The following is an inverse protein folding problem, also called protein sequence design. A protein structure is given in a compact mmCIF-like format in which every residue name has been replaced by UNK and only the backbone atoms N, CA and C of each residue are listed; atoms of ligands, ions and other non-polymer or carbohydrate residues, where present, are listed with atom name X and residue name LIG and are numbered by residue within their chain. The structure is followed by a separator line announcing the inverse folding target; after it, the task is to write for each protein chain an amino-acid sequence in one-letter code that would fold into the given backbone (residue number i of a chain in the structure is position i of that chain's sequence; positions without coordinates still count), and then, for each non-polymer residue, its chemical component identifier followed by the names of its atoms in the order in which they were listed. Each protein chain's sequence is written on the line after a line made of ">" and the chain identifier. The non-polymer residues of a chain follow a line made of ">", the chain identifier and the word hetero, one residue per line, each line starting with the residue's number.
data_IF_130822925755
#
_entry.id   IF_130822925755
#
_cell.length_a   1.000
_cell.length_b   1.000
_cell.length_c   1.000
_cell.angle_alpha   90.00
_cell.angle_beta   90.00
_cell.angle_gamma   90.00
#
_symmetry.space_group_name_H-M   'P 1'
#
loop_
_entity.id
_entity.type
_entity.pdbx_description
1 polymer ?
#
# COMPACT_ATOMS: atom_id res chain seq x y z
N UNK A 1 -11.87 32.35 -3.73
CA UNK A 1 -11.07 32.40 -2.72
C UNK A 1 -11.13 31.63 -1.64
N UNK A 2 -10.61 30.35 -1.37
CA UNK A 2 -10.63 29.61 0.05
C UNK A 2 -11.17 30.64 1.10
N UNK A 3 -12.13 29.99 1.63
CA UNK A 3 -12.12 31.01 3.39
C UNK A 3 -10.89 30.74 4.43
N UNK A 4 -10.75 31.63 5.33
CA UNK A 4 -10.29 31.09 6.28
C UNK A 4 -10.88 30.17 7.30
N UNK A 5 -12.50 29.43 7.12
CA UNK A 5 -12.79 28.71 8.12
C UNK A 5 -12.73 27.46 6.75
N UNK A 6 -12.63 27.45 6.05
CA UNK A 6 -12.39 26.36 5.24
C UNK A 6 -11.26 25.46 5.24
N UNK A 7 -10.11 26.24 5.39
CA UNK A 7 -8.72 26.40 5.76
C UNK A 7 -8.77 25.52 7.20
N UNK A 8 -9.04 25.89 7.83
CA UNK A 8 -8.58 25.58 9.55
C UNK A 8 -9.94 24.70 9.57
N UNK A 9 -11.09 24.20 9.00
CA UNK A 9 -11.51 22.91 8.71
C UNK A 9 -11.03 21.70 7.85
N UNK A 10 -10.30 21.90 6.73
CA UNK A 10 -9.05 20.68 6.45
C UNK A 10 -8.29 20.65 7.48
N UNK A 11 -7.80 21.75 7.80
CA UNK A 11 -6.61 20.87 8.76
C UNK A 11 -7.21 20.35 10.25
N UNK A 12 -8.18 20.45 10.21
CA UNK A 12 -8.80 20.03 11.83
C UNK A 12 -9.18 18.16 11.01
N UNK A 13 -9.54 18.35 9.66
CA UNK A 13 -10.52 17.26 9.39
C UNK A 13 -9.28 15.99 9.35
N UNK A 14 -8.09 16.52 8.31
CA UNK A 14 -6.78 15.94 8.40
C UNK A 14 -6.08 15.49 9.77
N UNK A 15 -6.27 16.04 10.84
CA UNK A 15 -5.12 15.49 12.09
C UNK A 15 -6.52 14.56 12.56
N UNK A 16 -7.65 14.70 12.75
CA UNK A 16 -9.00 13.84 13.03
C UNK A 16 -8.90 12.64 12.18
N UNK A 17 -8.82 12.53 10.95
CA UNK A 17 -8.64 11.22 10.07
C UNK A 17 -7.55 10.57 10.50
N UNK A 18 -6.03 11.14 10.28
CA UNK A 18 -4.95 10.71 10.85
C UNK A 18 -5.19 9.80 11.54
N UNK A 19 -5.70 10.28 13.04
CA UNK A 19 -5.67 9.80 13.99
C UNK A 19 -6.28 8.93 14.66
N UNK A 20 -7.77 9.17 13.95
CA UNK A 20 -9.24 8.47 13.87
C UNK A 20 -9.27 7.14 13.51
N UNK A 21 -9.07 7.03 12.03
CA UNK A 21 -8.59 6.00 10.89
C UNK A 21 -7.74 4.70 11.37
N UNK A 22 -8.39 3.39 11.31
CA UNK A 22 -7.49 2.47 11.46
C UNK A 22 -6.91 2.21 9.71
N UNK A 23 -6.00 1.42 9.99
CA UNK A 23 -5.48 0.54 8.63
C UNK A 23 -5.55 -0.10 8.05
N UNK A 24 -7.14 -0.09 8.35
CA UNK A 24 -8.20 -1.02 7.37
C UNK A 24 -9.08 -0.16 6.86
N UNK A 25 -8.95 0.96 7.20
CA UNK A 25 -9.49 1.75 6.16
C UNK A 25 -9.07 2.13 4.90
N UNK A 26 -9.66 1.44 4.09
CA UNK A 26 -8.45 1.31 2.81
C UNK A 26 -9.17 2.24 1.54
N UNK A 27 -10.31 2.35 1.47
CA UNK A 27 -11.36 3.40 0.73
C UNK A 27 -11.73 4.81 1.15
N UNK A 28 -12.28 4.77 2.63
CA UNK A 28 -12.76 5.51 2.77
C UNK A 28 -11.62 6.76 4.28
N UNK A 29 -10.37 6.95 3.22
CA UNK A 29 -9.38 7.39 3.99
C UNK A 29 -9.10 8.91 3.98
N UNK A 30 -8.20 9.71 3.96
CA UNK A 30 -8.12 10.79 4.24
C UNK A 30 -7.95 11.36 2.31
N UNK A 31 -7.32 10.58 1.14
CA UNK A 31 -7.18 10.86 0.02
C UNK A 31 -8.26 11.12 -0.52
N UNK A 32 -9.06 10.10 -0.17
CA UNK A 32 -10.81 10.17 -0.55
C UNK A 32 -11.65 11.47 -0.15
N UNK A 33 -11.51 11.83 1.20
CA UNK A 33 -11.79 13.24 2.12
C UNK A 33 -11.46 14.32 0.85
N UNK A 34 -10.26 14.07 0.90
CA UNK A 34 -9.56 15.64 -0.17
C UNK A 34 -10.22 15.01 -2.03
N UNK A 35 -10.18 14.22 -2.24
CA UNK A 35 -10.68 14.02 -3.66
C UNK A 35 -11.96 14.22 -4.29
N UNK A 36 -12.31 14.52 -2.61
CA UNK A 36 -14.42 14.09 -3.05
C UNK A 36 -14.65 16.06 -3.04
N UNK A 37 -13.71 16.80 -2.21
CA UNK A 37 -13.63 18.34 -1.69
C UNK A 37 -13.34 18.64 -3.18
N UNK A 38 -12.01 18.29 -3.82
CA UNK A 38 -11.78 18.94 -5.15
C UNK A 38 -12.48 18.45 -6.32
N UNK A 39 -13.57 17.30 -6.43
CA UNK A 39 -13.84 17.02 -7.18
C UNK A 39 -15.70 17.90 -7.35
N UNK A 40 -15.88 17.89 -6.25
CA UNK A 40 -17.00 19.15 -5.80
C UNK A 40 -16.79 20.71 -6.73
N UNK A 41 -15.86 20.98 -6.43
CA UNK A 41 -14.99 22.47 -6.39
C UNK A 41 -14.99 22.27 -8.39
N UNK A 42 -14.88 21.32 -8.72
CA UNK A 42 -14.23 20.90 -10.42
C UNK A 42 -16.08 20.74 -11.29
N UNK A 43 -16.63 20.23 -10.55
CA UNK A 43 -17.90 20.09 -10.83
C UNK A 43 -19.19 21.44 -10.60
N UNK A 44 -18.49 21.89 -9.68
CA UNK A 44 -19.13 23.33 -9.44
C UNK A 44 -18.72 24.84 -10.62
N UNK A 45 -17.82 24.89 -10.86
CA UNK A 45 -17.45 25.48 -11.94
C UNK A 45 -17.98 25.79 -12.76
N UNK A 46 -18.85 24.99 -13.68
CA UNK A 46 -19.69 25.27 -14.24
C UNK A 46 -21.28 26.11 -13.92
N UNK A 47 -21.49 26.12 -12.88
CA UNK A 47 -22.08 27.08 -12.11
C UNK A 47 -21.92 27.84 -11.83
N UNK A 48 -22.78 28.75 -12.03
CA UNK A 48 -22.38 30.50 -10.94
C UNK A 48 -23.02 30.22 -9.95
N UNK A 49 -22.19 29.30 -8.70
CA UNK A 49 -22.57 29.63 -7.34
C UNK A 49 -21.82 30.79 -6.60
N UNK A 50 -22.22 31.27 -5.50
CA UNK A 50 -21.78 32.10 -4.81
C UNK A 50 -20.55 31.65 -4.14
N UNK A 51 -19.66 32.45 -3.04
CA UNK A 51 -18.46 32.28 -2.45
C UNK A 51 -19.32 31.44 -1.27
N UNK A 52 -20.31 31.46 -0.92
CA UNK A 52 -21.29 31.09 0.22
C UNK A 52 -21.61 29.43 0.15
N UNK A 53 -22.57 29.96 -1.54
CA UNK A 53 -22.49 27.98 -1.55
C UNK A 53 -21.70 27.04 -2.05
N UNK A 54 -20.13 27.77 -1.99
CA UNK A 54 -19.29 27.06 -2.58
C UNK A 54 -18.27 26.55 -1.48
N UNK A 55 -18.20 27.72 -0.15
CA UNK A 55 -17.62 27.14 1.52
C UNK A 55 -19.19 26.49 2.01
N UNK A 56 -20.09 25.95 1.53
CA UNK A 56 -20.45 24.91 2.17
C UNK A 56 -20.58 23.73 1.61
N UNK A 57 -20.37 23.45 0.18
CA UNK A 57 -19.82 22.47 -0.42
C UNK A 57 -18.40 21.64 -0.22
N UNK A 58 -17.40 22.41 0.08
CA UNK A 58 -16.31 22.90 0.21
C UNK A 58 -16.10 22.13 2.30
N UNK A 59 -17.07 22.39 3.26
CA UNK A 59 -17.16 21.81 4.32
C UNK A 59 -18.02 20.83 4.27
N UNK A 60 -18.88 20.38 3.84
CA UNK A 60 -20.10 18.86 3.56
C UNK A 60 -18.71 18.13 2.98
N UNK A 61 -17.86 18.51 1.98
CA UNK A 61 -17.26 17.22 1.36
C UNK A 61 -15.81 17.14 2.52
N UNK A 62 -16.04 18.13 3.21
CA UNK A 62 -14.31 17.95 4.27
C UNK A 62 -14.77 17.08 5.76
N UNK A 63 -16.34 17.20 5.63
CA UNK A 63 -16.70 16.27 6.73
C UNK A 63 -17.57 15.14 6.48
N UNK A 64 -18.01 14.57 5.43
CA UNK A 64 -18.96 13.76 5.02
C UNK A 64 -18.49 12.59 5.59
N UNK A 65 -17.28 11.66 5.69
CA UNK A 65 -16.92 10.84 6.21
C UNK A 65 -16.28 10.48 7.72
N UNK A 66 -16.83 11.80 8.37
CA UNK A 66 -15.20 11.79 9.55
C UNK A 66 -15.36 10.92 10.37
N UNK A 67 -17.00 10.88 10.37
CA UNK A 67 -17.94 9.82 11.30
C UNK A 67 -17.37 8.61 11.44
N UNK A 68 -16.25 7.78 10.13
CA UNK A 68 -15.59 6.60 10.13
C UNK A 68 -14.62 6.66 11.21
N UNK A 69 -13.98 7.54 11.67
CA UNK A 69 -13.38 7.78 13.02
C UNK A 69 -14.02 6.85 14.36
N UNK A 70 -15.19 7.15 14.28
CA UNK A 70 -15.73 6.60 15.43
C UNK A 70 -16.49 5.20 15.57
N UNK A 71 -16.98 4.98 13.93
CA UNK A 71 -18.38 4.03 13.81
C UNK A 71 -17.99 3.74 12.18
N UNK A 72 -18.21 2.53 11.49
CA UNK A 72 -18.53 2.57 10.32
C UNK A 72 -20.23 2.29 9.95
N UNK A 73 -21.10 1.81 10.60
CA UNK A 73 -22.66 1.66 10.08
C UNK A 73 -22.90 2.99 10.72
N UNK A 74 -23.94 3.87 9.72
CA UNK A 74 -24.43 4.99 10.55
C UNK A 74 -23.54 6.42 10.41
N UNK A 75 -22.25 6.23 9.26
CA UNK A 75 -20.95 7.06 9.59
C UNK A 75 -21.47 8.47 9.75
N UNK A 76 -22.47 8.78 8.60
CA UNK A 76 -22.90 10.36 8.47
C UNK A 76 -23.78 10.67 9.42
N UNK A 77 -24.34 9.96 10.48
CA UNK A 77 -24.60 10.79 11.64
C UNK A 77 -24.10 11.54 12.18
N UNK A 78 -22.84 10.37 12.53
CA UNK A 78 -21.66 10.65 13.44
C UNK A 78 -20.72 11.98 12.51
N UNK A 79 -20.51 11.99 11.30
CA UNK A 79 -19.70 12.83 10.31
C UNK A 79 -20.76 14.62 10.84
N UNK A 80 -22.30 14.16 11.18
CA UNK A 80 -23.28 15.48 11.12
C UNK A 80 -22.76 16.13 12.66
N UNK A 81 -22.45 15.40 13.88
CA UNK A 81 -22.65 15.79 15.18
C UNK A 81 -20.88 15.99 15.27
N UNK A 82 -19.85 15.47 14.57
CA UNK A 82 -18.52 16.32 14.55
C UNK A 82 -18.39 17.28 13.63
N UNK A 83 -19.15 17.97 12.51
CA UNK A 83 -19.32 18.72 11.37
C UNK A 83 -19.96 20.00 12.73
N UNK A 84 -21.01 19.43 13.19
CA UNK A 84 -21.79 20.30 14.24
C UNK A 84 -20.67 21.00 15.62
N UNK A 85 -20.12 20.00 16.08
CA UNK A 85 -19.64 20.38 17.21
C UNK A 85 -18.44 21.41 16.81
N UNK A 86 -17.57 20.92 15.95
CA UNK A 86 -16.57 21.98 15.02
C UNK A 86 -16.94 23.49 14.87
N UNK A 87 -17.98 23.53 14.09
CA UNK A 87 -18.33 24.28 12.91
C UNK A 87 -19.05 25.35 14.52
N UNK A 88 -19.62 25.10 15.30
CA UNK A 88 -19.88 25.61 16.56
C UNK A 88 -18.79 26.13 17.31
N UNK A 89 -17.71 25.55 17.48
CA UNK A 89 -16.90 26.46 18.31
C UNK A 89 -16.17 27.24 17.47
N UNK A 90 -16.30 27.25 15.86
CA UNK A 90 -15.70 28.17 14.97
C UNK A 90 -16.89 29.25 15.01
N UNK A 91 -17.98 29.47 15.67
CA UNK A 91 -18.57 30.80 15.80
C UNK A 91 -19.63 30.66 14.48
N UNK A 92 -19.49 29.38 13.83
CA UNK A 92 -20.93 29.46 12.80
C UNK A 92 -22.21 29.68 12.99
N UNK A 93 -22.96 30.23 12.26
CA UNK A 93 -24.63 30.29 12.44
C UNK A 93 -25.44 28.62 12.34
N UNK A 94 -25.73 28.93 13.16
CA UNK A 94 -27.04 27.25 13.22
C UNK A 94 -27.49 27.18 11.77
N UNK A 95 -28.13 28.39 11.19
CA UNK A 95 -28.68 27.50 9.58
C UNK A 95 -27.31 27.26 8.55
N UNK A 96 -25.92 27.92 9.06
CA UNK A 96 -25.24 27.49 8.27
C UNK A 96 -24.47 26.46 8.62
N UNK A 97 -24.80 25.55 9.75
CA UNK A 97 -24.22 24.69 9.99
C UNK A 97 -25.71 23.71 9.94
N UNK A 98 -26.76 23.92 9.53
CA UNK A 98 -27.89 22.79 9.40
C UNK A 98 -27.90 22.40 7.62
N UNK A 99 -27.34 23.50 7.18
CA UNK A 99 -27.58 23.25 5.19
C UNK A 99 -26.14 22.29 5.32
N UNK A 100 -24.98 22.80 6.05
CA UNK A 100 -23.42 21.79 5.97
C UNK A 100 -24.32 20.25 6.56
N UNK A 101 -25.25 19.67 7.80
CA UNK A 101 -25.60 18.84 8.09
C UNK A 101 -26.60 18.10 6.72
N UNK A 102 -27.35 19.07 5.93
CA UNK A 102 -28.07 18.32 4.98
C UNK A 102 -27.38 18.06 4.24
N UNK A 103 -25.98 18.44 3.42
CA UNK A 103 -25.55 18.13 2.40
C UNK A 103 -24.72 17.20 2.74
N UNK A 104 -24.25 16.77 4.12
CA UNK A 104 -23.63 15.32 4.63
C UNK A 104 -24.61 14.05 4.42
N UNK A 105 -25.99 14.47 4.70
CA UNK A 105 -26.71 13.14 4.89
C UNK A 105 -27.23 12.95 3.57
N UNK A 106 -27.07 13.58 2.86
CA UNK A 106 -27.40 13.51 0.50
C UNK A 106 -26.30 12.58 0.11
N UNK A 107 -25.00 12.10 1.51
CA UNK A 107 -24.08 11.18 0.88
C UNK A 107 -24.29 9.87 1.11
N UNK A 108 -25.54 9.56 1.80
CA UNK A 108 -25.74 8.32 2.29
C UNK A 108 -26.96 7.55 0.77
N UNK A 109 -26.01 6.57 0.55
CA UNK A 109 -26.51 5.94 -0.77
C UNK A 109 -28.33 6.20 -1.56
N UNK A 110 -29.26 5.66 -0.29
CA UNK A 110 -30.19 5.87 0.36
C UNK A 110 -31.25 7.17 -0.18
N UNK A 111 -30.84 8.32 -0.02
CA UNK A 111 -31.17 9.78 -0.03
C UNK A 111 -30.71 10.20 -1.41
N UNK A 112 -31.79 10.70 -1.94
CA UNK A 112 -32.17 10.98 -2.88
C UNK A 112 -31.65 12.83 -3.11
N UNK A 113 -31.15 13.64 -3.80
CA UNK A 113 -30.70 14.70 -4.25
C UNK A 113 -31.72 15.53 -4.57
N UNK A 114 -32.09 16.58 -3.93
CA UNK A 114 -33.04 17.71 -4.58
C UNK A 114 -32.80 18.79 -5.00
N UNK A 115 -31.74 19.68 -4.56
CA UNK A 115 -31.23 20.97 -4.61
C UNK A 115 -29.93 20.87 -5.18
N UNK A 116 -29.46 22.11 -6.08
CA UNK A 116 -27.72 21.66 -6.44
C UNK A 116 -26.89 21.05 -6.08
N UNK A 117 -26.82 21.97 -4.79
CA UNK A 117 -25.56 21.43 -3.92
C UNK A 117 -25.68 20.13 -3.70
N UNK A 118 -26.96 19.45 -2.73
CA UNK A 118 -27.16 17.98 -3.34
C UNK A 118 -26.74 17.16 -4.06
N UNK A 119 -27.16 17.45 -5.40
CA UNK A 119 -26.59 16.61 -6.37
C UNK A 119 -25.43 17.05 -6.68
N UNK A 120 -24.25 18.39 -7.10
CA UNK A 120 -23.02 18.04 -6.91
C UNK A 120 -22.06 17.56 -6.14
N UNK A 121 -22.47 17.61 -4.54
CA UNK A 121 -21.36 16.87 -3.75
C UNK A 121 -21.95 15.30 -3.62
N UNK A 122 -23.33 14.82 -4.35
CA UNK A 122 -23.45 13.25 -4.50
C UNK A 122 -22.70 12.85 -5.95
N UNK A 123 -22.78 13.85 -7.05
CA UNK A 123 -22.22 13.59 -7.93
C UNK A 123 -20.34 13.37 -7.82
N UNK A 124 -19.99 14.50 -6.77
CA UNK A 124 -18.58 14.58 -6.42
C UNK A 124 -18.06 13.30 -5.83
N UNK A 125 -18.85 12.86 -4.83
CA UNK A 125 -18.65 11.27 -3.71
C UNK A 125 -18.38 10.05 -4.63
N UNK A 126 -18.91 9.94 -6.14
CA UNK A 126 -18.95 9.10 -6.71
C UNK A 126 -16.96 9.34 -7.66
N UNK A 127 -16.34 10.13 -7.38
CA UNK A 127 -15.04 9.72 -7.41
C UNK A 127 -14.26 8.96 -7.88
N UNK A 128 -14.83 8.19 -7.40
CA UNK A 128 -13.74 6.54 -7.03
C UNK A 128 -14.05 6.00 -8.76
N UNK A 129 -14.88 6.45 -9.83
CA UNK A 129 -14.35 6.27 -10.78
C UNK A 129 -13.45 6.75 -11.73
N UNK A 130 -12.59 7.80 -11.20
CA UNK A 130 -11.65 8.24 -11.35
C UNK A 130 -10.13 7.25 -11.31
N UNK A 131 -9.74 7.17 -12.18
CA UNK A 131 -8.11 6.30 -12.09
C UNK A 131 -8.65 4.49 -11.69
N UNK A 132 -7.83 4.09 -10.74
CA UNK A 132 -8.19 2.73 -10.52
C UNK A 132 -9.27 2.28 -10.14
N UNK A 133 -10.54 2.38 -10.44
CA UNK A 133 -11.86 1.81 -10.21
C UNK A 133 -11.63 0.35 -9.52
N UNK A 134 -10.92 -0.86 -10.02
CA UNK A 134 -10.45 -2.28 -9.48
C UNK A 134 -10.03 -2.09 -8.06
N UNK A 135 -8.98 -1.37 -8.59
CA UNK A 135 -8.33 -1.37 -6.93
C UNK A 135 -8.99 -0.81 -5.55
N UNK A 136 -9.63 0.90 -6.10
CA UNK A 136 -10.67 1.13 -5.19
C UNK A 136 -11.97 0.45 -4.47
N UNK A 137 -12.50 -0.27 -5.58
CA UNK A 137 -13.41 -1.37 -5.11
C UNK A 137 -12.81 -2.65 -4.55
N UNK A 138 -11.79 -2.85 -4.71
CA UNK A 138 -11.30 -4.15 -3.53
C UNK A 138 -11.12 -3.48 -2.20
N UNK A 139 -10.42 -2.35 -2.30
CA UNK A 139 -10.19 -1.81 -1.02
C UNK A 139 -11.78 -1.32 -0.31
N UNK A 140 -12.85 -0.89 -0.63
CA UNK A 140 -14.14 -0.99 -0.35
C UNK A 140 -14.70 -2.43 -0.02
N UNK A 141 -14.06 -3.41 -0.88
CA UNK A 141 -14.55 -5.04 -0.45
C UNK A 141 -13.79 -5.56 0.95
N UNK A 142 -12.41 -4.94 1.08
CA UNK A 142 -11.87 -5.18 2.51
C UNK A 142 -12.78 -4.70 3.36
N UNK A 143 -13.24 -2.90 2.95
CA UNK A 143 -14.25 -2.36 4.45
C UNK A 143 -14.96 -3.49 5.16
N UNK A 144 -15.88 -3.94 3.80
CA UNK A 144 -16.84 -4.68 4.64
C UNK A 144 -16.87 -5.98 4.77
N UNK A 145 -15.73 -6.37 4.54
CA UNK A 145 -15.61 -7.74 5.17
C UNK A 145 -14.79 -7.37 6.76
N UNK A 146 -14.10 -6.39 7.04
CA UNK A 146 -13.53 -6.34 8.25
C UNK A 146 -14.98 -5.50 9.38
N UNK A 147 -15.42 -4.45 8.77
CA UNK A 147 -16.36 -3.50 9.89
C UNK A 147 -17.43 -4.05 9.39
N UNK A 148 -18.45 -4.58 8.76
CA UNK A 148 -19.51 -5.14 8.86
C UNK A 148 -19.93 -6.32 8.53
N UNK A 149 -18.66 -7.22 8.67
CA UNK A 149 -18.41 -8.64 9.08
C UNK A 149 -19.51 -9.73 7.26
N UNK A 150 -19.45 -8.57 6.40
CA UNK A 150 -19.99 -8.95 4.69
C UNK A 150 -18.85 -9.49 3.81
N UNK A 151 -18.24 -10.99 4.03
CA UNK A 151 -17.51 -11.34 3.66
C UNK A 151 -18.58 -12.21 1.71
N UNK A 152 -18.12 -11.61 0.73
CA UNK A 152 -18.17 -11.72 -0.82
C UNK A 152 -17.73 -12.39 -1.47
N UNK A 153 -17.62 -13.36 -2.22
CA UNK A 153 -16.48 -13.92 -3.17
C UNK A 153 -16.29 -12.80 -4.43
N UNK A 154 -15.35 -13.62 -4.94
CA UNK A 154 -15.58 -12.75 -6.50
C UNK A 154 -16.46 -11.89 -7.23
N UNK A 155 -17.12 -13.24 -7.55
CA UNK A 155 -18.60 -13.33 -8.03
C UNK A 155 -19.64 -12.40 -7.90
N UNK A 156 -19.81 -12.95 -6.45
CA UNK A 156 -20.83 -12.01 -5.78
C UNK A 156 -20.45 -10.43 -5.53
N UNK A 157 -19.25 -10.18 -5.73
CA UNK A 157 -18.68 -8.58 -5.71
C UNK A 157 -18.64 -8.12 -6.83
N UNK A 158 -18.11 -8.90 -7.78
CA UNK A 158 -18.72 -8.07 -9.37
C UNK A 158 -19.59 -7.81 -9.84
N UNK A 159 -20.86 -8.51 -9.77
CA UNK A 159 -21.91 -8.70 -9.75
C UNK A 159 -22.53 -7.60 -9.12
N UNK A 160 -22.30 -7.10 -7.40
CA UNK A 160 -22.74 -6.31 -7.04
C UNK A 160 -22.43 -4.78 -7.62
N UNK A 161 -21.33 -4.71 -7.99
CA UNK A 161 -21.09 -3.54 -8.70
C UNK A 161 -21.28 -3.43 -9.88
N UNK A 162 -21.36 -4.47 -10.98
CA UNK A 162 -22.50 -4.13 -12.19
C UNK A 162 -23.92 -4.04 -11.77
N UNK A 163 -24.40 -4.91 -10.70
CA UNK A 163 -25.84 -3.63 -10.42
C UNK A 163 -26.05 -2.29 -10.16
N UNK A 164 -25.04 -2.08 -9.18
CA UNK A 164 -24.80 -1.00 -8.62
C UNK A 164 -24.52 0.45 -9.90
N UNK A 165 -23.92 -0.32 -10.35
CA UNK A 165 -23.10 1.03 -11.78
C UNK A 165 -24.21 1.10 -12.71
N UNK A 166 -24.99 0.00 -12.93
CA UNK A 166 -26.10 0.24 -14.52
C UNK A 166 -27.23 0.86 -13.74
N UNK A 167 -27.44 0.73 -12.56
CA UNK A 167 -28.84 1.35 -11.77
C UNK A 167 -28.09 3.12 -11.54
N UNK A 168 -26.70 3.11 -11.40
CA UNK A 168 -26.85 4.65 -11.16
C UNK A 168 -26.54 5.59 -11.96
N UNK A 169 -27.56 6.62 -11.28
CA UNK A 169 -27.28 7.68 -12.75
C UNK A 169 -26.67 8.77 -11.94
N UNK A 170 -25.69 9.74 -12.67
CA UNK A 170 -25.46 11.04 -12.02
C UNK A 170 -26.38 12.19 -12.39
N UNK A 171 -26.95 12.88 -10.95
CA UNK A 171 -27.38 13.94 -11.09
C UNK A 171 -26.95 15.26 -11.47
N UNK A 172 -26.42 15.55 -12.19
CA UNK A 172 -25.54 16.97 -12.83
C UNK A 172 -25.39 16.32 -14.28
N UNK A 173 -25.11 17.62 -15.15
CA UNK A 173 -24.74 17.20 -16.44
C UNK A 173 -23.34 16.81 -16.19
N UNK A 174 -22.30 18.39 -15.56
CA UNK A 174 -21.62 17.93 -15.45
C UNK A 174 -20.48 16.66 -14.61
N UNK A 175 -21.00 16.11 -13.86
CA UNK A 175 -21.07 14.77 -13.37
C UNK A 175 -20.99 13.53 -14.16
N UNK A 176 -22.29 13.41 -15.56
CA UNK A 176 -22.50 12.94 -16.48
C UNK A 176 -21.10 13.02 -17.38
N UNK A 177 -20.67 14.13 -17.89
CA UNK A 177 -19.80 14.77 -18.84
C UNK A 177 -18.58 14.49 -18.21
N UNK A 178 -18.16 14.45 -16.58
CA UNK A 178 -17.10 13.97 -16.44
C UNK A 178 -16.55 12.21 -16.22
N UNK A 179 -17.76 12.06 -15.58
CA UNK A 179 -17.26 10.30 -15.17
C UNK A 179 -18.47 9.67 -15.96
N UNK A 180 -19.08 10.14 -17.28
CA UNK A 180 -19.48 8.94 -17.59
C UNK A 180 -19.07 7.68 -18.73
N UNK A 181 -17.88 8.39 -19.54
CA UNK A 181 -17.25 7.50 -19.91
C UNK A 181 -16.23 6.33 -19.52
N UNK A 182 -15.99 7.04 -17.76
CA UNK A 182 -15.07 5.97 -17.16
C UNK A 182 -15.97 5.26 -16.56
N UNK A 183 -17.48 5.46 -16.33
CA UNK A 183 -18.45 4.38 -15.80
C UNK A 183 -18.38 3.70 -17.13
N UNK A 184 -18.90 3.92 -18.12
CA UNK A 184 -18.72 2.89 -19.34
C UNK A 184 -17.35 2.11 -19.44
N UNK A 185 -16.11 2.71 -19.18
CA UNK A 185 -15.17 1.75 -19.07
C UNK A 185 -15.24 0.91 -18.20
N UNK A 186 -15.55 1.34 -16.55
CA UNK A 186 -15.82 0.48 -15.60
C UNK A 186 -16.71 -0.82 -15.58
N UNK A 187 -17.92 -0.42 -16.58
CA UNK A 187 -18.99 -1.27 -16.59
C UNK A 187 -18.43 -2.36 -17.53
N UNK A 188 -17.60 -2.22 -18.78
CA UNK A 188 -16.71 -3.29 -19.61
C UNK A 188 -15.80 -3.97 -19.06
N UNK A 189 -15.19 -3.22 -18.09
CA UNK A 189 -13.97 -3.85 -17.44
C UNK A 189 -14.49 -5.00 -16.08
N UNK A 190 -15.64 -4.73 -15.64
CA UNK A 190 -16.73 -5.56 -14.73
C UNK A 190 -17.80 -6.68 -15.51
N UNK A 191 -18.23 -6.23 -16.82
CA UNK A 191 -18.62 -7.56 -17.58
C UNK A 191 -17.47 -8.35 -18.22
N UNK A 192 -16.43 -8.22 -18.43
CA UNK A 192 -15.70 -8.93 -18.76
C UNK A 192 -14.98 -9.98 -17.95
N UNK A 193 -14.52 -9.29 -16.48
CA UNK A 193 -14.27 -9.59 -15.53
C UNK A 193 -15.09 -10.82 -14.75
N UNK A 194 -16.73 -10.16 -14.87
CA UNK A 194 -18.11 -11.71 -14.83
C UNK A 194 -17.89 -12.68 -15.80
N UNK A 195 -17.48 -12.66 -17.12
CA UNK A 195 -17.18 -13.45 -18.34
C UNK A 195 -16.08 -14.58 -17.68
N UNK A 196 -15.35 -13.79 -17.66
CA UNK A 196 -13.62 -15.20 -17.10
C UNK A 196 -13.82 -15.70 -15.97
N UNK A 197 -14.73 -14.79 -14.86
CA UNK A 197 -14.82 -15.83 -13.91
C UNK A 197 -16.05 -17.19 -13.50
N UNK A 198 -17.17 -16.76 -15.28
CA UNK A 198 -17.72 -18.03 -14.96
C UNK A 198 -17.71 -18.74 -16.09
N UNK A 199 -16.56 -18.43 -17.59
CA UNK A 199 -15.88 -19.39 -18.10
C UNK A 199 -14.65 -19.93 -17.40
N UNK A 200 -14.46 -19.41 -15.62
CA UNK A 200 -13.43 -20.34 -15.57
C UNK A 200 -14.43 -21.18 -13.82
N UNK A 201 -15.39 -21.11 -13.86
CA UNK A 201 -16.79 -21.66 -13.26
C UNK A 201 -17.20 -22.97 -14.34
N UNK A 202 -17.91 -22.41 -15.05
CA UNK A 202 -17.86 -23.94 -16.27
C UNK A 202 -17.26 -24.70 -16.27
N UNK A 203 -15.74 -24.50 -15.89
CA UNK A 203 -14.56 -25.51 -16.41
C UNK A 203 -14.71 -26.51 -14.79
N UNK A 204 -15.04 -25.86 -13.88
CA UNK A 204 -14.93 -26.69 -13.05
C UNK A 204 -15.95 -27.75 -11.67
N UNK A 205 -17.25 -28.25 -13.11
CA UNK A 205 -17.78 -29.07 -12.71
C UNK A 205 -17.75 -30.69 -13.45
N UNK A 206 -16.31 -30.64 -13.58
CA UNK A 206 -15.94 -32.25 -13.81
C UNK A 206 -15.05 -32.76 -12.74
N UNK A 207 -15.29 -33.45 -12.00
CA UNK A 207 -14.28 -34.31 -10.81
C UNK A 207 -12.65 -34.19 -11.08
N UNK A 208 -12.70 -33.74 -9.73
CA UNK A 208 -10.91 -34.02 -9.58
C UNK A 208 -9.75 -34.12 -10.47
N UNK A 209 -9.35 -33.08 -11.19
CA UNK A 209 -8.37 -33.59 -11.66
C UNK A 209 -8.01 -32.02 -12.70
N UNK A 210 -6.55 -31.52 -12.20
CA UNK A 210 -6.39 -30.21 -12.85
C UNK A 210 -6.86 -29.18 -12.84
N UNK A 211 -6.44 -27.99 -11.81
CA UNK A 211 -6.28 -26.72 -11.97
C UNK A 211 -5.21 -26.42 -13.13
N UNK A 212 -5.19 -26.77 -14.46
CA UNK A 212 -4.55 -25.90 -16.04
C UNK A 212 -4.86 -24.26 -15.78
N UNK A 213 -4.35 -24.13 -14.85
CA UNK A 213 -3.98 -22.54 -14.51
C UNK A 213 -2.83 -22.12 -15.45
N UNK A 214 -2.40 -21.66 -16.90
CA UNK A 214 -1.54 -21.47 -17.32
C UNK A 214 -0.88 -19.64 -16.75
N UNK A 215 -0.17 -19.32 -16.55
CA UNK A 215 0.23 -18.05 -16.38
C UNK A 215 0.27 -17.70 -18.21
N UNK A 216 0.87 -18.30 -19.11
CA UNK A 216 1.08 -17.82 -20.77
C UNK A 216 -0.11 -17.05 -21.17
N UNK A 217 -1.16 -18.20 -20.55
CA UNK A 217 -2.63 -17.30 -20.97
C UNK A 217 -3.80 -16.60 -20.36
N UNK A 218 -3.07 -15.97 -19.09
CA UNK A 218 -3.68 -14.60 -18.23
C UNK A 218 -2.72 -13.85 -18.23
N UNK A 219 -3.07 -12.97 -18.99
CA UNK A 219 -2.89 -11.24 -19.30
C UNK A 219 -2.52 -11.22 -17.18
N UNK A 220 -3.21 -10.70 -16.94
CA UNK A 220 -3.21 -10.38 -15.32
C UNK A 220 -2.70 -11.00 -14.72
N UNK A 221 -1.94 -12.48 -14.64
CA UNK A 221 -1.13 -13.38 -14.11
C UNK A 221 0.11 -12.68 -14.55
N UNK A 222 0.47 -13.43 -15.90
CA UNK A 222 1.79 -12.40 -16.33
C UNK A 222 2.11 -10.57 -15.46
N UNK A 223 1.19 -9.86 -15.63
CA UNK A 223 0.94 -8.54 -15.24
C UNK A 223 1.40 -8.64 -13.39
N UNK A 224 0.81 -9.71 -12.82
CA UNK A 224 1.27 -9.61 -11.17
C UNK A 224 2.81 -10.23 -11.24
N UNK A 225 3.18 -11.16 -11.88
CA UNK A 225 4.48 -12.08 -12.05
C UNK A 225 5.61 -11.11 -11.73
N UNK A 226 5.28 -9.97 -13.22
CA UNK A 226 6.20 -9.39 -13.61
C UNK A 226 6.12 -7.65 -12.31
N UNK A 227 5.25 -7.38 -12.17
CA UNK A 227 5.24 -6.60 -10.95
C UNK A 227 5.91 -6.89 -9.56
N UNK A 228 5.45 -8.34 -9.35
CA UNK A 228 5.98 -8.90 -7.72
C UNK A 228 7.34 -8.77 -7.89
N UNK A 229 7.77 -9.65 -9.53
CA UNK A 229 9.38 -9.57 -9.48
C UNK A 229 10.36 -8.15 -9.62
N UNK A 230 9.49 -7.13 -10.20
CA UNK A 230 9.86 -5.95 -10.09
C UNK A 230 9.96 -5.40 -8.50
N UNK A 231 8.90 -5.68 -7.99
CA UNK A 231 9.14 -5.24 -6.32
C UNK A 231 10.15 -5.95 -5.56
N UNK A 232 10.42 -7.36 -6.10
CA UNK A 232 11.39 -7.76 -4.90
C UNK A 232 12.62 -7.63 -5.50
N UNK A 233 13.16 -7.00 -6.80
CA UNK A 233 14.48 -6.54 -7.28
C UNK A 233 14.82 -5.26 -6.59
N UNK A 234 13.89 -4.25 -6.51
CA UNK A 234 13.48 -2.89 -5.96
C UNK A 234 13.90 -3.29 -4.22
N UNK A 235 12.97 -3.91 -3.27
CA UNK A 235 13.42 -4.45 -2.23
C UNK A 235 14.62 -5.16 -1.81
N UNK A 236 15.00 -5.97 -2.49
CA UNK A 236 16.68 -6.41 -2.81
C UNK A 236 17.14 -5.28 -2.67
N UNK A 237 17.12 -3.94 -3.62
CA UNK A 237 18.20 -2.81 -3.27
C UNK A 237 18.06 -1.99 -2.20
N UNK A 238 16.85 -1.98 -1.88
CA UNK A 238 16.43 -1.29 -0.46
C UNK A 238 17.20 -1.63 0.76
N UNK A 239 17.29 -3.23 0.66
CA UNK A 239 17.99 -3.86 1.48
C UNK A 239 19.69 -4.00 1.55
N UNK A 240 19.87 -3.77 0.40
CA UNK A 240 21.37 -3.30 -0.09
C UNK A 240 21.76 -2.46 0.61
N UNK A 241 21.25 -1.48 -0.12
CA UNK A 241 21.35 0.41 0.44
C UNK A 241 21.47 0.01 2.28
N UNK A 242 20.52 -0.27 2.51
CA UNK A 242 20.61 0.00 4.40
C UNK A 242 21.37 -0.97 4.71
N UNK A 243 21.82 -2.01 4.34
CA UNK A 243 23.12 -2.56 4.65
C UNK A 243 24.25 -1.82 4.62
N UNK A 244 24.87 -1.23 3.40
CA UNK A 244 25.85 -0.72 2.91
C UNK A 244 25.92 0.99 3.72
N UNK A 245 24.98 1.33 4.18
CA UNK A 245 25.17 2.66 4.58
C UNK A 245 25.65 2.38 6.37
N UNK A 246 24.74 1.18 6.86
CA UNK A 246 25.48 1.00 8.46
C UNK A 246 26.52 -0.17 8.09
N UNK A 247 26.73 -0.59 7.03
CA UNK A 247 29.36 -0.62 6.77
C UNK A 247 29.38 0.36 7.00
N UNK A 248 29.44 1.45 5.86
CA UNK A 248 29.88 3.27 6.41
C UNK A 248 30.24 3.71 7.40
N UNK A 249 28.62 3.42 8.50
CA UNK A 249 28.98 4.29 9.66
C UNK A 249 29.44 3.92 10.56
N UNK A 250 29.19 2.42 10.29
CA UNK A 250 30.22 1.61 11.39
C UNK A 250 31.49 1.48 11.53
N UNK A 251 32.04 1.45 9.97
CA UNK A 251 33.51 1.70 9.54
C UNK A 251 34.19 3.21 9.82
N UNK A 252 33.52 4.37 9.80
CA UNK A 252 33.84 5.81 10.04
C UNK A 252 34.02 5.52 11.65
N UNK A 253 32.95 4.89 12.52
CA UNK A 253 32.92 5.08 13.63
C UNK A 253 34.28 4.18 14.37
N UNK A 254 34.62 3.13 13.61
CA UNK A 254 36.39 2.58 13.75
C UNK A 254 37.13 3.44 13.44
N UNK A 255 36.98 3.35 11.96
CA UNK A 255 38.27 4.72 12.16
C UNK A 255 39.01 5.80 12.85
N UNK A 256 36.78 6.90 13.20
CA UNK A 256 37.70 7.70 13.67
C UNK A 256 37.95 7.66 15.66
N UNK A 257 37.14 6.31 15.79
CA UNK A 257 37.18 5.76 17.39
C UNK A 257 38.53 5.33 17.79
N UNK A 258 38.99 4.45 17.04
CA UNK A 258 40.27 3.88 17.74
C UNK A 258 41.73 4.75 17.70
N UNK A 259 42.13 5.88 16.77
CA UNK A 259 42.85 6.75 16.90
C UNK A 259 42.07 8.02 17.96
N UNK A 260 41.19 8.04 18.33
CA UNK A 260 40.69 9.10 19.59
C UNK A 260 40.65 8.68 21.18
N UNK A 261 39.90 7.24 21.28
CA UNK A 261 39.85 6.92 22.09
C UNK A 261 40.91 5.76 22.69
N UNK A 262 42.10 5.16 22.26
CA UNK A 262 42.70 4.50 22.03
C UNK A 262 44.24 4.84 23.20
N UNK A 263 44.68 6.46 22.58
CA UNK A 263 45.04 7.03 23.68
C UNK A 263 44.32 7.68 24.74
N UNK A 264 43.29 8.17 25.13
CA UNK A 264 42.89 8.47 26.40
C UNK A 264 42.95 7.45 27.05
N UNK A 265 42.59 5.99 26.57
CA UNK A 265 42.39 4.71 27.55
C UNK A 265 43.16 4.31 28.32
N UNK A 266 44.62 4.27 27.67
CA UNK A 266 46.16 4.19 28.32
C UNK A 266 46.40 5.33 29.55
N UNK A 267 45.64 6.73 29.39
CA UNK A 267 45.59 7.59 30.32
C UNK A 267 44.93 7.31 31.45
N UNK A 268 43.58 6.72 31.21
CA UNK A 268 42.53 6.72 32.31
C UNK A 268 41.78 5.11 31.93
N UNK A 269 41.96 4.12 32.51
CA UNK A 269 41.37 2.92 32.54
C UNK A 269 39.93 2.80 32.75
N UNK A 270 39.33 3.82 33.54
CA UNK A 270 38.12 3.75 33.14
C UNK A 270 37.23 3.89 32.16
N UNK A 271 37.76 4.72 30.88
CA UNK A 271 37.12 4.95 29.86
C UNK A 271 37.21 3.23 28.89
N UNK A 272 37.92 2.22 29.40
CA UNK A 272 38.38 0.50 28.83
C UNK A 272 36.86 0.20 28.23
N UNK A 273 35.96 0.56 29.34
CA UNK A 273 34.48 -0.57 29.30
C UNK A 273 33.84 0.61 28.12
N UNK A 274 33.57 1.69 28.37
CA UNK A 274 32.95 2.04 27.08
C UNK A 274 33.65 1.80 25.69
N UNK A 275 35.05 2.30 25.69
CA UNK A 275 35.63 1.99 24.54
C UNK A 275 35.34 0.59 23.83
N UNK A 276 35.10 -0.56 24.29
CA UNK A 276 35.45 -1.87 24.14
C UNK A 276 33.60 -1.91 23.90
N UNK A 277 32.98 -1.57 24.89
CA UNK A 277 31.23 -1.71 24.20
C UNK A 277 30.90 -0.77 23.19
N UNK A 278 31.58 0.05 22.31
CA UNK A 278 31.35 0.78 21.24
C UNK A 278 32.26 -0.05 20.41
N UNK A 279 33.12 -0.19 20.15
CA UNK A 279 34.31 -1.44 18.99
C UNK A 279 33.74 -2.44 19.17
N UNK A 280 32.88 -3.18 20.06
CA UNK A 280 32.15 -4.58 20.38
C UNK A 280 30.94 -4.68 19.14
N UNK A 281 30.28 -3.27 19.30
CA UNK A 281 29.02 -3.02 18.55
C UNK A 281 29.25 -2.87 17.08
N UNK A 282 30.13 -2.12 17.24
CA UNK A 282 30.21 -1.54 15.24
C UNK A 282 31.04 -3.23 14.81
N UNK A 283 31.97 -3.83 15.15
CA UNK A 283 32.52 -5.47 14.48
C UNK A 283 30.85 -6.21 14.54
N UNK A 284 30.14 -6.22 15.64
CA UNK A 284 29.05 -7.03 15.37
C UNK A 284 28.44 -6.79 14.57
N UNK A 285 27.78 -5.27 14.46
CA UNK A 285 27.07 -4.52 13.17
C UNK A 285 27.54 -4.65 12.07
N UNK A 286 28.92 -4.62 11.57
CA UNK A 286 29.71 -5.04 10.55
C UNK A 286 29.42 -6.43 9.83
N UNK A 287 29.37 -7.22 10.86
CA UNK A 287 29.70 -8.47 10.91
C UNK A 287 28.04 -9.42 9.81
N UNK A 288 27.02 -8.66 10.77
CA UNK A 288 25.46 -9.21 10.40
C UNK A 288 25.15 -7.59 9.10
N UNK A 289 25.59 -6.80 8.83
CA UNK A 289 25.75 -6.24 7.66
C UNK A 289 26.15 -6.82 6.70
N UNK A 290 27.33 -7.56 6.56
CA UNK A 290 28.09 -8.71 5.49
C UNK A 290 27.54 -9.45 5.27
N UNK A 291 26.75 -9.76 6.35
CA UNK A 291 25.72 -11.36 6.09
C UNK A 291 24.86 -11.07 5.77
N UNK A 292 24.07 -9.87 5.68
CA UNK A 292 22.64 -9.38 4.76
C UNK A 292 23.05 -9.30 3.18
N UNK A 293 24.34 -8.49 2.91
CA UNK A 293 24.73 -8.15 1.54
C UNK A 293 25.47 -9.43 0.77
N UNK A 294 25.74 -10.56 1.82
CA UNK A 294 26.81 -11.32 1.22
C UNK A 294 25.96 -12.24 -0.16
N UNK A 295 26.61 -12.55 -1.46
CA UNK A 295 25.79 -13.66 -2.65
C UNK A 295 25.42 -14.71 -1.98
N UNK A 296 24.38 -14.91 -2.93
CA UNK A 296 23.62 -16.59 -3.01
C UNK A 296 24.74 -17.35 -3.37
N UNK A 297 24.89 -18.55 -2.39
CA UNK A 297 25.93 -19.44 -3.28
C UNK A 297 24.92 -20.70 -4.14
N UNK A 298 25.92 -20.27 -5.45
CA UNK A 298 25.29 -20.69 -6.49
C UNK A 298 26.20 -22.03 -6.91
N UNK A 299 25.17 -23.07 -7.60
CA UNK A 299 25.85 -24.22 -8.13
C UNK A 299 26.50 -24.04 -9.38
N UNK A 300 25.99 -23.16 -10.77
CA UNK A 300 25.94 -22.77 -11.84
C UNK A 300 25.58 -24.21 -12.70
N UNK A 301 25.26 -25.46 -12.13
CA UNK A 301 24.69 -26.14 -12.99
C UNK A 301 23.57 -27.37 -12.09
N UNK A 302 22.55 -26.89 -13.14
CA UNK A 302 21.48 -27.60 -12.50
C UNK A 302 20.99 -29.23 -13.36
N UNK A 303 20.95 -30.11 -12.18
CA UNK A 303 20.48 -31.69 -12.85
C UNK A 303 19.03 -31.08 -14.13
N UNK A 304 19.33 -31.57 -15.03
CA UNK A 304 18.54 -31.84 -16.10
C UNK A 304 16.93 -32.82 -15.55
N UNK A 305 17.72 -33.88 -14.74
CA UNK A 305 16.07 -34.57 -14.18
C UNK A 305 15.59 -33.58 -13.28
N UNK A 306 15.95 -32.26 -12.68
CA UNK A 306 15.19 -31.40 -12.07
C UNK A 306 14.43 -30.75 -12.54
N UNK A 307 15.39 -30.11 -13.83
CA UNK A 307 14.28 -29.32 -14.44
C UNK A 307 12.90 -29.90 -15.02
N UNK A 308 13.18 -31.44 -15.64
CA UNK A 308 12.09 -32.24 -16.10
C UNK A 308 11.12 -32.45 -15.18
N UNK A 309 11.24 -32.37 -13.85
CA UNK A 309 10.44 -32.28 -12.44
C UNK A 309 10.21 -30.91 -12.71
N UNK A 310 9.85 -29.80 -13.08
CA UNK A 310 9.48 -28.80 -12.82
C UNK A 310 10.01 -28.33 -11.67
N UNK A 311 11.22 -28.88 -10.69
CA UNK A 311 12.06 -28.34 -9.63
C UNK A 311 12.98 -27.27 -9.81
N UNK A 312 13.45 -26.75 -10.65
CA UNK A 312 14.57 -25.95 -11.17
C UNK A 312 14.10 -25.13 -12.27
N UNK A 313 14.73 -23.55 -12.07
CA UNK A 313 14.60 -23.26 -13.11
C UNK A 313 15.71 -22.55 -13.83
N UNK A 314 15.67 -22.30 -15.23
CA UNK A 314 16.89 -22.07 -16.34
C UNK A 314 17.01 -20.46 -16.44
N UNK A 315 15.67 -19.68 -16.04
CA UNK A 315 15.90 -18.13 -15.86
C UNK A 315 16.72 -17.10 -15.30
N UNK A 316 17.03 -17.76 -13.65
CA UNK A 316 17.97 -17.68 -12.80
C UNK A 316 19.11 -18.13 -13.20
N UNK A 317 20.65 -17.10 -13.47
CA UNK A 317 21.89 -17.42 -13.91
C UNK A 317 22.55 -18.14 -12.76
N UNK A 318 22.22 -18.38 -11.71
CA UNK A 318 22.66 -19.44 -10.81
C UNK A 318 22.93 -20.60 -11.30
N UNK A 319 21.38 -20.87 -11.98
CA UNK A 319 21.43 -22.51 -11.84
C UNK A 319 22.10 -23.26 -13.67
N UNK A 320 22.65 -21.95 -14.27
CA UNK A 320 22.78 -22.21 -15.66
C UNK A 320 24.53 -21.78 -16.36
N UNK A 321 25.46 -20.89 -15.19
CA UNK A 321 25.94 -20.40 -15.90
C UNK A 321 27.13 -21.21 -16.15
N UNK A 322 27.20 -22.33 -15.67
CA UNK A 322 28.74 -23.31 -16.21
C UNK A 322 28.23 -24.68 -16.94
N UNK A 323 26.29 -24.18 -17.39
CA UNK A 323 26.14 -25.47 -18.47
C UNK A 323 26.24 -24.85 -19.63
N UNK A 324 26.87 -25.85 -20.82
CA UNK A 324 27.13 -25.83 -21.89
C UNK A 324 25.92 -25.38 -23.05
N UNK A 325 26.12 -24.86 -23.84
CA UNK A 325 25.36 -23.85 -24.56
C UNK A 325 24.12 -24.93 -25.14
N UNK A 326 24.44 -25.99 -25.77
CA UNK A 326 23.96 -26.58 -26.56
C UNK A 326 22.92 -27.55 -25.55
N UNK A 327 23.31 -27.94 -24.63
CA UNK A 327 22.50 -28.24 -23.01
C UNK A 327 21.63 -27.44 -22.75
N UNK A 328 21.61 -26.43 -22.60
CA UNK A 328 21.22 -25.45 -22.01
C UNK A 328 20.10 -24.84 -22.99
N UNK A 329 20.51 -24.59 -24.03
CA UNK A 329 19.27 -24.46 -25.21
C UNK A 329 18.34 -26.01 -25.52
N UNK A 330 18.66 -26.67 -25.47
CA UNK A 330 17.78 -28.12 -25.61
C UNK A 330 17.10 -27.60 -24.41
N UNK A 331 17.10 -27.78 -22.99
CA UNK A 331 16.24 -27.27 -21.61
C UNK A 331 16.02 -26.25 -21.98
N UNK A 332 16.02 -25.18 -22.30
CA UNK A 332 15.17 -24.16 -22.25
C UNK A 332 14.30 -24.26 -23.20
N UNK A 333 13.96 -24.56 -24.38
CA UNK A 333 13.32 -24.94 -25.13
C UNK A 333 11.92 -25.91 -25.04
N UNK A 334 12.42 -26.93 -24.27
CA UNK A 334 11.26 -27.65 -23.44
C UNK A 334 10.85 -27.05 -22.45
N UNK A 335 11.00 -25.86 -21.92
CA UNK A 335 10.75 -25.51 -20.58
C UNK A 335 9.40 -24.50 -21.44
N UNK A 336 9.95 -24.02 -22.18
CA UNK A 336 9.13 -22.80 -23.11
C UNK A 336 8.12 -23.42 -24.08
N UNK A 337 8.13 -24.78 -24.06
CA UNK A 337 7.17 -25.42 -25.41
C UNK A 337 5.93 -26.23 -24.31
N UNK A 338 6.41 -26.35 -23.15
CA UNK A 338 5.48 -26.97 -22.09
C UNK A 338 5.09 -25.84 -20.53
N UNK A 339 3.84 -25.57 -21.31
CA UNK A 339 3.43 -24.46 -20.06
C UNK A 339 3.52 -24.64 -19.01
N UNK A 340 3.17 -26.03 -18.05
CA UNK A 340 3.35 -26.32 -17.12
C UNK A 340 4.80 -26.51 -16.24
N UNK A 341 5.82 -26.49 -17.18
CA UNK A 341 7.10 -26.58 -16.87
C UNK A 341 7.52 -24.76 -16.59
N UNK A 342 6.98 -24.08 -17.76
CA UNK A 342 7.47 -22.75 -17.27
C UNK A 342 6.50 -22.17 -16.50
N UNK A 343 5.53 -22.38 -16.01
CA UNK A 343 4.70 -22.02 -14.67
C UNK A 343 5.65 -22.34 -13.63
N UNK A 344 5.72 -23.68 -13.62
CA UNK A 344 6.74 -23.94 -11.91
C UNK A 344 7.90 -23.20 -12.07
N UNK A 345 8.63 -22.83 -13.04
CA UNK A 345 9.96 -22.47 -13.36
C UNK A 345 9.53 -21.15 -12.52
N UNK A 346 9.00 -20.38 -12.99
CA UNK A 346 8.19 -19.10 -12.75
C UNK A 346 8.29 -18.78 -11.26
N UNK A 347 6.91 -19.52 -10.88
CA UNK A 347 7.13 -19.43 -9.10
C UNK A 347 7.49 -20.00 -8.33
N UNK A 348 8.48 -20.82 -8.76
CA UNK A 348 9.43 -21.39 -8.19
C UNK A 348 10.60 -19.97 -7.69
N UNK A 349 10.71 -19.19 -8.90
CA UNK A 349 11.82 -18.14 -9.08
C UNK A 349 11.17 -17.33 -7.80
N UNK A 350 10.19 -16.78 -8.13
CA UNK A 350 9.30 -15.80 -6.83
C UNK A 350 10.00 -16.26 -5.56
N UNK A 351 9.33 -17.43 -5.66
CA UNK A 351 9.35 -18.34 -4.22
C UNK A 351 10.89 -17.92 -3.52
N UNK A 352 11.76 -18.52 -4.04
CA UNK A 352 13.07 -18.63 -3.78
C UNK A 352 13.53 -16.84 -3.70
N UNK A 353 13.32 -16.22 -4.70
CA UNK A 353 13.64 -14.46 -4.64
C UNK A 353 13.30 -14.27 -3.04
N UNK A 354 11.63 -14.25 -2.99
CA UNK A 354 11.27 -13.77 -1.36
C UNK A 354 11.76 -14.60 -0.61
N UNK A 355 12.36 -15.66 -0.63
CA UNK A 355 12.75 -16.29 0.50
C UNK A 355 14.23 -15.44 1.23
N UNK A 356 14.95 -15.61 0.07
CA UNK A 356 16.02 -14.88 -0.42
C UNK A 356 15.99 -13.51 0.38
N UNK A 357 15.09 -12.67 -0.03
CA UNK A 357 14.59 -10.87 0.69
C UNK A 357 14.25 -11.26 2.20
N UNK A 358 13.36 -12.19 2.47
CA UNK A 358 13.47 -12.16 4.18
C UNK A 358 14.36 -12.81 4.91
N UNK A 359 15.19 -13.42 4.45
CA UNK A 359 16.48 -13.61 5.32
C UNK A 359 17.35 -12.58 5.07
N UNK A 360 17.55 -11.68 3.90
CA UNK A 360 18.16 -10.43 4.01
C UNK A 360 17.70 -9.35 5.01
N UNK A 361 16.07 -8.91 4.76
CA UNK A 361 15.56 -8.54 5.90
C UNK A 361 15.78 -8.63 7.53
N UNK A 362 15.69 -9.73 8.10
CA UNK A 362 15.55 -10.92 9.08
C UNK A 362 17.40 -10.32 9.97
N UNK A 363 18.21 -10.20 8.91
CA UNK A 363 19.40 -9.85 9.30
C UNK A 363 19.91 -8.53 9.19
N UNK A 364 19.68 -7.63 8.18
CA UNK A 364 19.42 -6.14 8.57
C UNK A 364 18.32 -5.52 9.38
N UNK A 365 17.73 -6.33 10.11
CA UNK A 365 16.60 -5.91 11.52
C UNK A 365 17.54 -6.35 12.82
N UNK A 366 18.24 -7.42 12.31
CA UNK A 366 19.48 -7.73 13.54
C UNK A 366 20.64 -6.40 13.71
N UNK A 367 21.16 -6.26 12.38
CA UNK A 367 22.27 -4.94 12.73
C UNK A 367 21.74 -3.84 12.61
N UNK A 368 20.46 -3.15 12.66
CA UNK A 368 20.15 -2.33 13.04
C UNK A 368 19.65 -2.42 14.76
N UNK A 369 18.54 -3.68 15.51
CA UNK A 369 18.49 -3.87 16.93
C UNK A 369 20.52 -3.88 17.40
N UNK A 370 21.41 -4.58 17.07
CA UNK A 370 22.51 -4.18 17.57
C UNK A 370 23.39 -3.37 17.98
N UNK A 371 23.06 -2.24 16.65
CA UNK A 371 23.80 -1.11 16.62
C UNK A 371 22.73 -0.21 17.69
N UNK A 372 21.63 0.16 17.47
CA UNK A 372 20.66 0.60 18.31
C UNK A 372 21.10 0.26 19.85
N UNK A 373 21.06 -0.75 20.50
CA UNK A 373 21.10 -1.31 21.65
C UNK A 373 22.98 -0.65 22.06
N UNK A 374 23.45 -1.51 21.49
CA UNK A 374 24.80 -1.63 21.73
C UNK A 374 25.65 0.18 21.67
N UNK A 375 24.78 1.10 20.91
CA UNK A 375 24.93 2.68 21.00
C UNK A 375 24.32 3.38 22.45
N UNK A 376 23.12 2.94 22.56
CA UNK A 376 22.62 3.31 23.95
C UNK A 376 23.46 2.97 25.10
N UNK A 377 23.72 1.59 25.08
CA UNK A 377 25.06 0.80 26.49
C UNK A 377 26.26 1.75 26.01
N UNK A 378 26.60 2.21 25.05
CA UNK A 378 27.98 3.33 25.04
C UNK A 378 27.68 4.36 25.80
N UNK A 379 26.60 5.20 25.00
CA UNK A 379 26.28 6.08 25.69
C UNK A 379 26.04 5.82 27.76
N UNK A 380 25.75 4.75 27.70
CA UNK A 380 24.84 4.62 29.29
C UNK A 380 26.28 5.12 30.14
N UNK A 381 27.17 3.82 29.16
CA UNK A 381 28.92 3.66 29.91
C UNK A 381 29.53 5.15 29.92
N UNK A 382 29.46 5.58 29.31
CA UNK A 382 30.30 7.22 29.23
C UNK A 382 30.22 8.11 30.16
N UNK A 383 28.49 8.16 30.28
CA UNK A 383 27.47 8.93 31.18
C UNK A 383 28.33 8.63 32.67
N UNK A 384 28.19 7.09 32.93
CA UNK A 384 28.36 6.35 33.93
C UNK A 384 30.11 7.04 34.61
N UNK A 385 31.08 6.54 33.98
CA UNK A 385 32.05 7.32 34.21
C UNK A 385 32.72 8.42 33.82
N UNK A 386 32.07 9.26 33.27
CA UNK A 386 32.37 10.52 33.88
C UNK A 386 31.24 11.09 35.04
N UNK A 387 30.44 10.50 35.83
CA UNK A 387 29.76 10.44 36.70
C UNK A 387 30.84 10.32 38.03
N UNK A 388 32.07 9.27 37.68
CA UNK A 388 33.14 8.71 38.76
C UNK A 388 34.24 9.76 38.45
N UNK A 389 34.18 10.60 38.35
CA UNK A 389 35.19 11.71 38.06
C UNK A 389 34.58 12.86 39.31
#
# INVERSE_FOLDING_TARGET
>A
MQTELVKKAEQYVVDLLKKGLSADHKYHDLAHTLAVRESVLQLAEAYRLSDEEKELLELAALFHDTGFTARYDEHEEKSKEIAEKYLRSQGVDEEKINQIQQLIEVTKVTVEPNTLLEKLLKDADFNNLSGDYLAKSDALRHEWKVFCGKEMDESAWVENNLNFWKNHKFYTGEGQAKYGEEKRKTLKKLEKRKQEIQNGEQKGDSTGEDLNFTIKKSKSAQMMFKTTLRNQIDLTNIADNKANIMLSINSLLITLGIPLLLPRVMEDTKLLLPTVTLLLTCVLSIVYATMATRPVKMTGITDPSLIDQGKSNLFFFGNFYKMDMETYRKYLHKVLLNDELLDNSIVNDLYFLGRTLGNKYRRLRITYNIFMIGMVLTVIAFGITLLMD
#
